data_IF_157247968790
#
_entry.id   IF_157247968790
#
_cell.length_a   1.000
_cell.length_b   1.000
_cell.length_c   1.000
_cell.angle_alpha   90.00
_cell.angle_beta   90.00
_cell.angle_gamma   90.00
#
_symmetry.space_group_name_H-M   'P 1'
#
loop_
_entity.id
_entity.type
_entity.pdbx_description
1 polymer ?
#
# COMPACT_ATOMS: atom_id res chain seq x y z
N UNK A 1 -1.45 12.90 -8.78
CA UNK A 1 -1.80 11.57 -8.94
C UNK A 1 -2.71 11.24 -7.87
N UNK A 2 -3.95 10.30 -8.45
CA UNK A 2 -4.88 10.13 -7.90
C UNK A 2 -5.05 9.22 -6.97
N UNK A 3 -4.11 8.03 -6.93
CA UNK A 3 -3.80 7.24 -5.41
C UNK A 3 -3.38 7.79 -3.96
N UNK A 4 -3.38 7.34 -3.10
CA UNK A 4 -3.14 8.11 -1.95
C UNK A 4 -1.74 7.70 -1.76
N UNK A 5 -1.54 6.33 -1.74
CA UNK A 5 -0.33 5.96 -1.59
C UNK A 5 0.73 5.41 -2.61
N UNK A 6 1.49 4.79 -2.56
CA UNK A 6 1.99 3.92 -3.81
C UNK A 6 2.45 2.35 -2.83
N UNK A 7 2.29 1.65 -2.94
CA UNK A 7 2.60 0.68 -2.48
C UNK A 7 2.51 -0.83 -3.18
N UNK A 8 1.82 -2.24 -2.43
CA UNK A 8 1.84 -2.98 -3.57
C UNK A 8 0.65 -3.01 -4.10
N UNK A 9 -0.68 -2.82 -4.11
CA UNK A 9 -1.61 -3.09 -5.04
C UNK A 9 -1.44 -2.03 -5.79
N UNK A 10 -0.41 -0.83 -6.13
CA UNK A 10 -0.23 -0.01 -6.80
C UNK A 10 0.42 -0.44 -8.13
N UNK A 11 1.05 -1.30 -7.71
CA UNK A 11 2.26 -1.91 -8.16
C UNK A 11 2.28 -2.46 -10.06
N UNK A 12 0.69 -2.87 -9.89
CA UNK A 12 0.14 -3.56 -11.09
C UNK A 12 -0.46 -2.34 -12.29
N UNK A 13 -0.35 -1.48 -11.85
CA UNK A 13 -0.48 0.19 -13.35
C UNK A 13 0.56 -0.12 -13.93
N UNK A 14 1.52 -0.80 -13.74
CA UNK A 14 2.85 -1.04 -14.79
C UNK A 14 2.28 -1.76 -15.65
N UNK A 15 1.29 -2.79 -15.54
CA UNK A 15 1.08 -4.06 -16.44
C UNK A 15 -0.14 -3.60 -17.23
N UNK A 16 -0.83 -2.65 -17.20
CA UNK A 16 -1.77 -2.06 -17.33
C UNK A 16 -1.90 -1.91 -18.75
N UNK A 17 -2.37 -2.55 -19.63
CA UNK A 17 -2.21 -2.38 -21.14
C UNK A 17 -2.35 -0.79 -21.85
N UNK A 18 -1.61 0.02 -22.37
CA UNK A 18 -1.56 1.50 -22.59
C UNK A 18 -1.19 1.39 -24.27
N UNK A 19 -1.67 2.26 -24.42
CA UNK A 19 -1.63 2.84 -26.13
C UNK A 19 -1.09 2.39 -26.92
N UNK A 20 0.70 1.64 -26.31
CA UNK A 20 1.35 0.81 -27.22
C UNK A 20 0.75 -0.56 -27.90
N UNK A 21 -0.18 -1.03 -26.52
CA UNK A 21 -1.49 -2.26 -27.12
C UNK A 21 -2.41 -2.24 -27.59
N UNK A 22 -2.89 -0.87 -28.27
CA UNK A 22 -4.25 -0.39 -28.78
C UNK A 22 -5.45 0.09 -27.78
N UNK A 23 -4.92 0.35 -26.51
CA UNK A 23 -5.85 0.23 -25.59
C UNK A 23 -5.10 1.46 -24.59
N UNK A 24 -6.46 2.49 -24.50
CA UNK A 24 -6.25 3.67 -23.66
C UNK A 24 -6.52 3.26 -21.78
N UNK A 25 -6.34 2.23 -21.57
CA UNK A 25 -6.72 1.75 -20.32
C UNK A 25 -5.88 2.21 -18.93
N UNK A 26 -4.12 2.89 -19.37
CA UNK A 26 -2.98 3.27 -18.40
C UNK A 26 -4.24 5.11 -18.27
N UNK A 27 -4.84 5.46 -19.26
CA UNK A 27 -5.22 6.91 -19.10
C UNK A 27 -6.07 6.97 -18.47
N UNK A 28 -7.51 6.12 -18.83
CA UNK A 28 -8.69 6.01 -17.84
C UNK A 28 -8.73 5.72 -16.83
N UNK A 29 -7.59 4.71 -16.54
CA UNK A 29 -7.19 4.38 -15.08
C UNK A 29 -6.79 6.06 -14.51
N UNK A 30 -5.93 6.69 -15.06
CA UNK A 30 -5.30 7.23 -14.42
C UNK A 30 -6.69 9.00 -14.24
N UNK A 31 -7.20 8.82 -15.26
CA UNK A 31 -8.18 10.02 -15.17
C UNK A 31 -9.52 10.19 -14.49
N UNK A 32 -9.92 9.05 -14.13
CA UNK A 32 -11.23 8.29 -13.76
C UNK A 32 -11.15 8.88 -12.10
N UNK A 33 -12.36 9.23 -11.82
CA UNK A 33 -13.07 9.71 -10.48
C UNK A 33 -12.54 8.40 -9.41
N UNK A 34 -12.33 7.15 -9.62
CA UNK A 34 -12.53 5.97 -9.30
C UNK A 34 -11.58 5.32 -8.92
N UNK A 35 -10.40 5.97 -9.63
CA UNK A 35 -8.75 5.79 -9.56
C UNK A 35 -8.27 4.67 -8.41
N UNK A 36 -8.68 4.74 -7.37
CA UNK A 36 -8.48 4.54 -6.36
C UNK A 36 -9.03 2.88 -6.06
N UNK A 37 -10.18 2.44 -6.38
CA UNK A 37 -11.15 0.89 -6.64
C UNK A 37 -10.22 0.57 -7.88
N UNK A 38 -9.90 1.19 -9.26
CA UNK A 38 -9.32 0.73 -10.05
C UNK A 38 -8.21 -0.08 -9.40
N UNK A 39 -7.47 1.08 -9.00
CA UNK A 39 -6.44 0.31 -8.57
C UNK A 39 -6.06 -1.11 -8.26
N UNK A 40 -7.23 -1.29 -6.96
CA UNK A 40 -7.31 -2.47 -6.61
C UNK A 40 -8.20 -3.55 -7.06
N UNK A 41 -8.66 -2.99 -8.20
CA UNK A 41 -9.59 -4.13 -9.33
C UNK A 41 -8.94 -4.83 -10.24
N UNK A 42 -7.56 -4.04 -10.72
CA UNK A 42 -6.48 -4.48 -11.76
C UNK A 42 -5.88 -6.02 -11.00
N UNK A 43 -5.81 -6.14 -9.35
CA UNK A 43 -4.97 -6.78 -9.08
C UNK A 43 -6.14 -7.96 -9.15
N UNK A 44 -7.22 -8.41 -9.37
CA UNK A 44 -8.16 -9.53 -9.64
C UNK A 44 -7.23 -10.56 -10.11
N UNK A 45 -6.95 -10.51 -11.37
CA UNK A 45 -6.18 -11.52 -12.76
C UNK A 45 -4.82 -12.19 -11.84
N UNK A 46 -4.13 -11.61 -10.36
CA UNK A 46 -2.87 -11.88 -10.52
C UNK A 46 -2.74 -12.27 -8.92
N UNK A 47 -1.87 -13.04 -8.69
CA UNK A 47 -1.91 -13.90 -7.30
C UNK A 47 -0.21 -13.92 -7.23
N UNK A 48 0.77 -12.72 -6.74
CA UNK A 48 2.43 -12.62 -6.39
C UNK A 48 2.44 -13.51 -5.40
N UNK A 49 3.38 -14.27 -5.58
CA UNK A 49 4.04 -15.59 -4.31
C UNK A 49 4.52 -14.74 -3.59
N UNK A 50 5.22 -13.78 -3.51
CA UNK A 50 6.10 -13.04 -2.69
C UNK A 50 5.71 -11.21 -3.42
N UNK A 51 5.74 -10.89 -2.19
CA UNK A 51 5.97 -8.91 -2.67
C UNK A 51 7.31 -9.08 -1.68
N UNK A 52 8.14 -7.86 -2.13
CA UNK A 52 8.62 -6.91 -1.31
C UNK A 52 8.92 -5.74 -1.52
N UNK A 53 8.37 -4.78 -0.27
CA UNK A 53 8.65 -3.53 -0.19
C UNK A 53 10.23 -3.00 -0.12
N UNK A 54 10.70 -1.92 -0.20
CA UNK A 54 11.69 -1.25 0.10
C UNK A 54 11.17 0.37 0.69
N UNK A 55 11.25 0.44 2.48
CA UNK A 55 11.02 1.77 2.76
C UNK A 55 12.27 2.03 3.33
N UNK A 56 13.58 2.18 2.86
CA UNK A 56 14.66 2.55 3.13
C UNK A 56 14.33 4.67 3.35
N UNK A 57 13.58 4.87 2.44
CA UNK A 57 13.12 6.55 2.26
C UNK A 57 11.83 6.40 1.60
N UNK A 58 11.02 7.11 1.94
CA UNK A 58 9.80 7.05 2.00
C UNK A 58 9.29 8.57 1.51
N UNK A 59 8.36 8.97 0.65
CA UNK A 59 7.14 9.70 0.46
C UNK A 59 5.91 9.78 1.41
N UNK A 60 6.38 11.23 2.33
CA UNK A 60 5.01 11.36 3.39
C UNK A 60 4.31 12.36 3.21
N UNK A 61 5.12 12.96 2.35
CA UNK A 61 3.73 14.17 1.70
C UNK A 61 4.27 14.61 0.25
N UNK A 62 3.64 14.81 -0.78
CA UNK A 62 3.62 15.57 -1.98
C UNK A 62 4.33 14.67 -3.33
N UNK A 63 4.84 13.22 -3.18
CA UNK A 63 5.24 12.08 -4.01
C UNK A 63 4.17 11.83 -4.81
N UNK A 64 4.97 11.12 -6.01
CA UNK A 64 6.28 10.26 -6.11
C UNK A 64 7.69 10.83 -6.60
N UNK A 65 7.74 11.70 -7.48
CA UNK A 65 8.25 12.27 -8.04
C UNK A 65 9.28 13.64 -7.37
N UNK A 66 8.39 14.42 -6.61
CA UNK A 66 9.05 15.21 -5.48
C UNK A 66 8.44 15.70 -4.50
N UNK A 67 8.73 16.28 -2.95
CA UNK A 67 8.23 16.03 -1.54
C UNK A 67 8.89 15.83 -0.39
N UNK A 68 8.11 15.57 0.61
CA UNK A 68 8.86 15.48 1.91
C UNK A 68 9.18 13.95 2.23
N UNK A 69 10.12 13.79 2.70
CA UNK A 69 10.73 12.21 2.71
C UNK A 69 10.93 12.29 4.36
N UNK A 70 10.62 10.69 4.57
CA UNK A 70 11.30 10.63 6.08
C UNK A 70 12.21 8.91 5.80
N UNK A 71 13.06 8.38 6.93
CA UNK A 71 13.47 7.47 6.42
C UNK A 71 12.61 6.16 6.99
N UNK A 72 12.42 5.68 6.15
CA UNK A 72 11.54 4.62 6.88
C UNK A 72 12.71 3.33 7.58
N UNK A 73 13.62 3.22 6.87
CA UNK A 73 14.97 2.02 7.39
C UNK A 73 13.97 0.96 7.76
N UNK A 74 13.31 0.27 6.60
CA UNK A 74 12.70 -0.74 6.86
C UNK A 74 12.44 -1.39 5.18
N UNK A 75 12.57 -3.08 5.37
CA UNK A 75 12.36 -3.82 3.80
C UNK A 75 10.96 -4.47 4.78
N UNK A 76 9.90 -4.98 4.06
CA UNK A 76 9.00 -5.69 4.10
C UNK A 76 8.48 -6.64 3.20
N UNK A 77 8.45 -7.82 3.42
CA UNK A 77 8.06 -8.99 2.97
C UNK A 77 6.76 -9.61 2.99
N UNK A 78 5.67 -10.42 2.09
CA UNK A 78 5.12 -10.51 2.40
C UNK A 78 4.08 -11.42 1.63
N UNK A 79 3.69 -12.38 1.41
CA UNK A 79 2.40 -13.17 0.02
C UNK A 79 1.46 -12.75 0.02
N UNK A 80 0.74 -11.81 0.68
CA UNK A 80 -0.17 -11.27 1.15
C UNK A 80 -0.36 -10.26 0.41
N UNK A 81 -0.87 -9.58 -0.85
CA UNK A 81 -0.80 -7.85 -0.99
C UNK A 81 -1.42 -6.86 -0.13
N UNK A 82 -2.90 -7.29 0.62
CA UNK A 82 -3.29 -6.60 1.37
C UNK A 82 -2.85 -6.14 2.83
N UNK A 83 -2.18 -6.92 3.31
CA UNK A 83 -1.41 -7.38 4.80
C UNK A 83 -0.49 -6.59 4.44
N UNK A 84 0.68 -6.59 3.57
CA UNK A 84 1.23 -5.41 3.19
C UNK A 84 1.48 -4.39 2.88
N UNK A 85 0.26 -4.15 1.92
CA UNK A 85 -0.33 -2.33 2.35
C UNK A 85 -0.82 -1.76 3.55
N UNK A 86 -1.41 -2.71 4.09
CA UNK A 86 -1.97 -1.98 5.76
C UNK A 86 -0.75 -1.76 6.36
N UNK A 87 0.66 -2.18 6.53
CA UNK A 87 1.18 -2.43 7.24
C UNK A 87 2.17 -1.05 6.80
N UNK A 88 2.28 -1.08 5.75
CA UNK A 88 3.07 -0.35 4.30
C UNK A 88 2.22 1.20 5.09
N UNK A 89 0.84 1.47 4.97
CA UNK A 89 0.28 2.61 5.27
C UNK A 89 0.68 2.67 7.04
N UNK A 90 0.70 1.30 8.03
CA UNK A 90 1.07 1.89 9.21
C UNK A 90 2.25 2.19 9.15
N UNK A 91 3.36 2.07 8.83
CA UNK A 91 4.74 2.78 8.39
C UNK A 91 4.60 4.13 8.20
N UNK A 92 3.58 4.22 6.89
CA UNK A 92 3.49 6.01 6.71
C UNK A 92 2.97 6.57 7.72
N UNK A 93 2.09 6.30 8.91
CA UNK A 93 1.29 7.04 9.61
C UNK A 93 2.71 6.87 10.67
N UNK A 94 3.18 6.30 11.35
CA UNK A 94 4.42 6.04 12.02
C UNK A 94 5.25 7.30 11.44
N UNK A 95 5.57 7.56 10.48
CA UNK A 95 6.51 8.31 9.94
C UNK A 95 5.97 9.71 9.94
N UNK A 96 4.47 10.10 10.04
CA UNK A 96 4.01 11.50 10.58
C UNK A 96 3.68 11.84 8.74
N UNK A 97 3.01 11.12 7.89
CA UNK A 97 2.77 11.10 6.77
C UNK A 97 1.86 12.13 6.75
N UNK A 98 1.19 12.49 5.49
CA UNK A 98 -0.21 13.81 5.38
C UNK A 98 -1.29 13.55 5.63
N UNK A 99 -2.67 14.12 6.06
CA UNK A 99 -3.60 13.86 6.68
C UNK A 99 -4.21 12.42 5.50
N UNK A 100 -4.47 12.54 4.19
CA UNK A 100 -4.86 11.78 3.91
C UNK A 100 -4.68 10.26 4.12
N UNK A 101 -3.11 10.10 4.72
CA UNK A 101 -3.29 8.44 5.43
C UNK A 101 -3.27 9.03 7.23
N UNK A 102 -3.33 9.99 7.47
CA UNK A 102 -3.12 10.45 8.96
C UNK A 102 -4.84 9.93 9.61
N UNK A 103 -5.62 10.53 8.92
CA UNK A 103 -7.34 10.33 9.39
C UNK A 103 -7.68 9.20 9.29
N UNK A 104 -8.13 8.65 7.83
CA UNK A 104 -8.52 7.38 7.96
C UNK A 104 -8.19 6.30 8.78
N UNK A 105 -8.60 5.17 9.13
CA UNK A 105 -8.36 4.23 9.24
C UNK A 105 -7.71 2.96 8.12
N UNK A 106 -6.71 2.50 8.49
CA UNK A 106 -6.26 1.53 7.47
C UNK A 106 -6.87 0.51 6.61
N UNK A 107 -7.71 0.13 7.11
CA UNK A 107 -9.07 -0.42 6.32
C UNK A 107 -9.84 0.33 5.40
N UNK A 108 -9.65 1.55 6.06
CA UNK A 108 -10.87 2.42 5.49
C UNK A 108 -9.97 3.33 3.94
N UNK A 109 -8.68 2.95 4.36
CA UNK A 109 -8.18 3.58 2.66
C UNK A 109 -8.99 3.03 1.42
N UNK A 110 -9.63 3.68 0.59
CA UNK A 110 -10.64 3.05 -0.68
C UNK A 110 -10.03 1.97 -1.20
N UNK A 111 -8.39 2.30 -1.85
CA UNK A 111 -7.77 1.18 -1.82
C UNK A 111 -7.73 -0.11 -1.04
N UNK A 112 -7.58 -0.28 0.17
CA UNK A 112 -7.39 -1.57 0.64
C UNK A 112 -8.59 -2.01 0.83
N UNK A 113 -9.74 -0.74 1.11
CA UNK A 113 -11.19 -1.48 1.36
C UNK A 113 -12.22 -2.43 0.18
N UNK A 114 -11.30 -1.30 -0.79
CA UNK A 114 -12.07 -2.01 -2.46
C UNK A 114 -11.10 -3.87 -2.25
N UNK A 115 -9.88 -3.77 -2.29
CA UNK A 115 -8.99 -4.39 -2.20
C UNK A 115 -9.71 -6.07 -1.52
N UNK A 116 -10.18 -5.75 0.11
CA UNK A 116 -10.73 -6.66 0.88
C UNK A 116 -12.30 -7.04 0.14
N UNK A 117 -13.12 -6.25 -0.59
CA UNK A 117 -14.30 -6.35 -0.82
C UNK A 117 -14.27 -7.56 -2.09
N UNK A 118 -12.99 -7.83 -2.72
CA UNK A 118 -12.68 -8.33 -3.97
C UNK A 118 -11.79 -9.55 -3.19
N UNK A 119 -11.87 -9.80 -2.01
CA UNK A 119 -11.27 -10.80 -1.29
C UNK A 119 -9.68 -10.99 -1.67
N UNK A 120 -9.12 -9.83 -1.97
CA UNK A 120 -7.56 -10.26 -2.82
C UNK A 120 -6.27 -10.33 -1.72
N UNK A 121 -7.04 -10.35 -0.12
CA UNK A 121 -5.38 -10.58 1.24
C UNK A 121 -6.71 -10.29 2.19
N UNK A 122 -6.05 -10.40 3.39
CA UNK A 122 -5.93 -10.21 4.50
C UNK A 122 -7.44 -9.00 4.84
N UNK A 123 -8.76 -9.29 5.84
CA UNK A 123 -9.67 -8.29 5.92
C UNK A 123 -9.43 -7.31 6.69
N UNK A 124 -8.67 -7.34 8.03
CA UNK A 124 -8.70 -7.06 9.15
C UNK A 124 -7.05 -7.14 10.07
N UNK A 125 -6.66 -6.18 10.51
CA UNK A 125 -5.26 -6.77 11.14
C UNK A 125 -5.24 -7.38 12.03
N UNK A 126 -6.28 -8.11 12.32
CA UNK A 126 -6.16 -9.30 12.91
C UNK A 126 -6.18 -10.86 12.47
N UNK A 127 -6.44 -10.54 10.92
CA UNK A 127 -5.34 -11.37 9.92
C UNK A 127 -3.72 -10.85 9.69
N UNK A 128 -3.05 -10.59 10.52
CA UNK A 128 -2.00 -10.21 10.10
C UNK A 128 -0.72 -10.53 11.30
N UNK A 129 -0.27 -11.69 10.78
CA UNK A 129 0.96 -11.57 12.03
C UNK A 129 2.42 -10.70 11.16
N UNK A 130 2.44 -9.41 11.94
CA UNK A 130 4.04 -9.17 11.90
C UNK A 130 5.16 -10.16 12.57
N UNK A 131 5.75 -10.20 11.54
CA UNK A 131 7.29 -11.06 12.07
C UNK A 131 8.43 -10.23 12.26
N UNK A 132 9.01 -9.69 13.12
CA UNK A 132 10.53 -9.04 13.15
C UNK A 132 11.58 -10.26 12.27
N UNK A 133 12.01 -9.28 11.14
CA UNK A 133 13.19 -10.36 11.07
C UNK A 133 14.22 -10.68 11.81
N UNK A 134 14.86 -9.94 12.76
CA UNK A 134 15.94 -10.22 14.09
C UNK A 134 15.47 -9.34 15.26
N UNK A 135 16.15 -9.78 16.41
CA UNK A 135 16.04 -8.62 17.09
C UNK A 135 16.37 -7.00 17.46
N UNK A 136 16.85 -6.44 15.94
CA UNK A 136 17.10 -5.21 16.33
C UNK A 136 16.05 -4.92 15.50
N UNK A 137 14.71 -5.34 15.03
CA UNK A 137 13.71 -5.26 14.45
C UNK A 137 12.75 -5.16 15.04
N UNK A 138 12.61 -5.60 16.67
CA UNK A 138 11.84 -5.75 17.41
C UNK A 138 10.96 -4.77 18.13
N UNK A 139 11.15 -3.38 18.26
CA UNK A 139 10.88 -2.31 18.84
C UNK A 139 9.86 -1.74 17.64
N UNK A 140 10.72 -1.27 16.78
CA UNK A 140 10.39 -1.13 15.18
C UNK A 140 8.95 -1.78 14.85
N UNK A 141 9.05 -2.70 15.05
CA UNK A 141 8.07 -4.16 14.42
C UNK A 141 6.52 -3.99 15.67
N UNK A 142 6.71 -3.67 17.26
CA UNK A 142 6.09 -3.01 17.92
C UNK A 142 5.68 -1.76 17.81
N UNK A 143 5.81 -0.83 17.59
CA UNK A 143 5.82 0.58 17.36
C UNK A 143 4.29 0.34 15.80
N UNK A 144 4.73 -0.55 14.61
CA UNK A 144 3.99 -0.63 13.82
C UNK A 144 2.56 -1.14 13.89
N UNK A 145 2.74 -2.31 14.93
CA UNK A 145 1.92 -3.16 15.35
C UNK A 145 0.82 -2.05 15.94
N UNK A 146 1.53 -1.33 17.24
CA UNK A 146 0.33 -0.99 17.59
C UNK A 146 -0.18 0.41 17.04
N UNK A 147 0.27 0.79 15.64
CA UNK A 147 -0.73 1.29 14.85
C UNK A 147 -1.81 0.72 13.82
N UNK A 148 -1.22 -0.74 13.30
CA UNK A 148 -1.78 -1.46 12.81
C UNK A 148 -3.17 -2.00 13.57
N UNK A 149 -3.01 -2.61 14.92
CA UNK A 149 -4.09 -2.45 16.05
C UNK A 149 -5.19 -1.47 15.68
N UNK A 150 -4.81 -0.33 15.89
CA UNK A 150 -5.99 0.63 16.56
C UNK A 150 -6.86 0.61 14.98
N UNK A 151 -6.66 0.06 13.51
CA UNK A 151 -7.69 0.17 12.47
C UNK A 151 -6.84 0.80 11.40
#
# INVERSE_FOLDING_TARGET
>A
YGGIFTLSLKLHVGVVPTSRHGYDYMKELHGSPHQRKMIAEINEPFRPALIILDGMDAFVDGGPMTGRRARGEVFLASADRVAIDAVGVAILKFLGSNESIMKPKIFDQEQIARAVELGLGASSPSEIDLIPADKNSQDYRKGIEEILKKG
#
